data_IF_245878682956
#
_entry.id   IF_245878682956
#
_cell.length_a   1.000
_cell.length_b   1.000
_cell.length_c   1.000
_cell.angle_alpha   90.00
_cell.angle_beta   90.00
_cell.angle_gamma   90.00
#
_symmetry.space_group_name_H-M   'P 1'
#
loop_
_entity.id
_entity.type
_entity.pdbx_description
1 polymer ?
#
# COMPACT_ATOMS: atom_id res chain seq x y z
N UNK A 1 75.50 -43.03 25.59
CA UNK A 1 74.04 -43.24 26.07
C UNK A 1 72.92 -42.19 25.14
N UNK A 2 72.32 -42.66 24.01
CA UNK A 2 70.98 -42.49 23.51
C UNK A 2 70.30 -41.82 23.70
N UNK A 3 69.59 -40.69 23.04
CA UNK A 3 68.78 -40.79 22.33
C UNK A 3 68.57 -38.93 21.43
N UNK A 4 67.98 -39.26 20.13
CA UNK A 4 66.86 -38.41 19.64
C UNK A 4 67.18 -36.85 19.82
N UNK A 5 66.48 -36.43 18.91
CA UNK A 5 65.92 -36.25 17.40
C UNK A 5 65.91 -34.39 16.68
N UNK A 6 65.91 -34.82 15.41
CA UNK A 6 65.13 -33.66 14.25
C UNK A 6 65.36 -32.96 13.50
N UNK A 7 66.16 -32.48 13.35
CA UNK A 7 65.86 -31.04 12.39
C UNK A 7 64.64 -30.93 11.81
N UNK A 8 64.42 -29.78 11.31
CA UNK A 8 63.12 -29.34 10.35
C UNK A 8 63.70 -28.44 9.37
N UNK A 9 63.69 -28.07 8.15
CA UNK A 9 63.74 -27.57 6.79
C UNK A 9 62.70 -26.91 6.39
N UNK A 10 63.07 -25.46 6.63
CA UNK A 10 62.04 -24.73 5.84
C UNK A 10 61.29 -24.81 4.27
N UNK A 11 60.34 -25.03 4.01
CA UNK A 11 59.56 -24.53 3.22
C UNK A 11 58.68 -23.34 2.77
N UNK A 12 59.08 -22.65 1.76
CA UNK A 12 58.30 -21.14 1.37
C UNK A 12 56.81 -21.16 0.42
N UNK A 13 56.44 -21.22 1.19
CA UNK A 13 54.72 -21.89 -0.16
C UNK A 13 54.61 -20.51 -0.20
N UNK A 14 54.77 -20.00 -1.57
CA UNK A 14 53.54 -18.52 -2.13
C UNK A 14 51.90 -19.31 -2.26
N UNK A 15 51.31 -18.40 -1.30
CA UNK A 15 49.59 -18.73 -1.79
C UNK A 15 49.69 -17.89 -3.04
N UNK A 16 48.96 -18.21 -4.55
CA UNK A 16 48.60 -17.37 -5.41
C UNK A 16 46.92 -17.33 -4.95
N UNK A 17 46.40 -16.16 -4.36
CA UNK A 17 45.09 -15.68 -4.51
C UNK A 17 44.49 -16.02 -5.78
N UNK A 18 43.98 -17.43 -6.49
CA UNK A 18 42.88 -17.03 -7.86
C UNK A 18 41.35 -16.25 -6.84
N UNK A 19 41.40 -14.93 -7.57
CA UNK A 19 39.74 -14.13 -7.70
C UNK A 19 39.29 -14.94 -8.40
N UNK A 20 38.42 -15.73 -8.04
CA UNK A 20 36.97 -16.46 -8.50
C UNK A 20 36.04 -15.52 -8.33
N UNK A 21 36.05 -14.84 -9.71
CA UNK A 21 34.77 -14.09 -9.98
C UNK A 21 33.71 -14.62 -9.99
N UNK A 22 32.67 -14.81 -8.81
CA UNK A 22 31.31 -15.20 -8.67
C UNK A 22 30.54 -14.85 -9.69
N UNK A 23 30.72 -14.86 -11.03
CA UNK A 23 29.42 -14.60 -12.15
C UNK A 23 27.80 -15.02 -11.34
N UNK A 24 27.54 -13.81 -10.61
CA UNK A 24 26.12 -14.00 -9.95
C UNK A 24 25.00 -14.55 -11.58
N UNK A 25 25.02 -15.76 -11.44
CA UNK A 25 23.91 -16.58 -11.96
C UNK A 25 22.37 -16.36 -11.85
N UNK A 26 22.31 -15.03 -12.49
CA UNK A 26 20.86 -14.34 -13.07
C UNK A 26 20.30 -15.70 -12.98
N UNK A 27 18.95 -15.94 -12.55
CA UNK A 27 17.93 -16.83 -13.10
C UNK A 27 17.93 -16.52 -14.28
N UNK A 28 18.07 -17.28 -15.18
CA UNK A 28 17.12 -17.11 -16.47
C UNK A 28 15.81 -16.60 -16.17
N UNK A 29 15.53 -15.30 -16.73
CA UNK A 29 14.09 -15.06 -16.77
C UNK A 29 13.66 -15.58 -17.87
N UNK A 30 12.32 -16.36 -17.13
CA UNK A 30 11.56 -16.99 -18.07
C UNK A 30 10.77 -16.06 -19.05
N UNK A 31 11.16 -16.04 -20.36
CA UNK A 31 10.45 -15.19 -21.36
C UNK A 31 9.20 -15.51 -21.24
N UNK A 32 8.37 -14.58 -20.82
CA UNK A 32 7.07 -14.25 -20.55
C UNK A 32 6.71 -13.95 -22.35
N UNK A 33 6.12 -14.51 -23.09
CA UNK A 33 5.46 -14.06 -24.32
C UNK A 33 4.69 -12.26 -24.16
N UNK A 34 5.62 -12.21 -25.19
CA UNK A 34 5.90 -10.66 -25.55
C UNK A 34 4.63 -10.37 -25.95
N UNK A 35 3.75 -9.32 -24.58
CA UNK A 35 2.59 -8.51 -24.87
C UNK A 35 3.18 -7.62 -24.07
N UNK A 36 2.63 -6.32 -24.89
CA UNK A 36 2.73 -4.82 -24.74
C UNK A 36 1.97 -5.16 -22.92
N UNK A 37 3.21 -4.43 -21.88
CA UNK A 37 2.58 -4.23 -20.68
C UNK A 37 3.32 -2.87 -19.99
N UNK A 38 2.32 -2.41 -19.13
CA UNK A 38 2.49 -0.84 -18.53
C UNK A 38 3.10 -1.01 -17.00
N UNK A 39 3.81 -0.12 -16.22
CA UNK A 39 3.91 -0.13 -14.83
C UNK A 39 3.47 0.98 -14.28
N UNK A 40 2.83 0.95 -12.80
CA UNK A 40 2.59 2.12 -12.07
C UNK A 40 3.22 1.82 -11.12
N UNK A 41 3.16 2.54 -9.60
CA UNK A 41 3.62 3.05 -8.65
C UNK A 41 2.45 3.02 -7.27
N UNK A 42 2.67 2.05 -6.37
CA UNK A 42 1.63 2.46 -5.52
C UNK A 42 2.44 2.85 -3.90
N UNK A 43 2.38 3.68 -3.55
CA UNK A 43 2.74 4.10 -2.38
C UNK A 43 1.63 4.55 -1.38
N UNK A 44 1.93 4.80 -0.01
CA UNK A 44 0.97 5.11 0.89
C UNK A 44 1.82 5.14 2.59
N UNK A 45 1.03 5.98 3.18
CA UNK A 45 1.20 6.17 4.60
C UNK A 45 2.88 6.30 4.70
N UNK A 46 3.13 7.44 4.31
CA UNK A 46 4.78 8.34 4.47
C UNK A 46 4.41 8.60 6.05
N UNK A 47 3.61 9.45 6.95
CA UNK A 47 3.71 10.09 8.00
C UNK A 47 4.78 10.71 7.94
N UNK A 48 5.86 11.69 7.08
CA UNK A 48 6.59 12.05 7.47
C UNK A 48 6.25 13.08 8.31
N UNK A 49 7.55 12.98 9.53
CA UNK A 49 7.82 13.88 10.71
C UNK A 49 8.74 14.54 10.44
N UNK A 50 8.38 15.93 10.27
CA UNK A 50 9.88 17.29 10.67
C UNK A 50 10.09 16.69 12.03
N UNK A 51 9.96 16.83 13.39
CA UNK A 51 10.38 16.71 14.51
C UNK A 51 10.93 15.54 14.70
N UNK A 52 10.97 14.13 14.05
CA UNK A 52 11.85 12.99 14.35
C UNK A 52 13.46 13.68 14.81
N UNK A 53 13.69 13.13 15.62
CA UNK A 53 15.46 13.26 15.88
C UNK A 53 15.92 11.83 16.53
N UNK A 54 17.07 11.67 15.26
CA UNK A 54 17.88 10.57 15.53
C UNK A 54 18.85 10.65 17.12
N UNK A 55 18.56 9.19 17.82
CA UNK A 55 18.89 8.60 19.34
C UNK A 55 17.55 9.31 20.11
N UNK A 56 16.88 10.20 19.69
CA UNK A 56 15.49 10.37 20.82
C UNK A 56 14.52 9.04 21.37
N UNK A 57 14.24 9.41 22.36
CA UNK A 57 13.57 7.97 23.36
C UNK A 57 12.19 7.89 21.99
N UNK A 58 11.74 6.61 22.02
CA UNK A 58 10.85 5.61 21.17
C UNK A 58 9.64 6.67 22.04
N UNK A 59 10.15 6.57 23.29
CA UNK A 59 8.10 6.69 23.96
C UNK A 59 8.06 8.35 23.84
N UNK A 60 8.70 9.06 23.56
CA UNK A 60 8.66 10.77 23.05
C UNK A 60 8.06 11.44 21.69
N UNK A 61 7.75 10.04 21.10
CA UNK A 61 7.60 9.78 19.91
C UNK A 61 8.43 10.04 19.01
N UNK A 62 9.95 9.78 19.28
CA UNK A 62 11.12 10.32 18.40
C UNK A 62 11.23 11.61 18.22
N UNK A 63 10.45 13.11 19.60
CA UNK A 63 10.92 13.97 18.99
C UNK A 63 12.39 14.04 19.90
N UNK A 64 12.25 13.52 21.34
CA UNK A 64 12.94 14.34 22.21
C UNK A 64 14.36 13.36 22.86
N UNK A 65 14.88 13.48 23.05
CA UNK A 65 16.16 12.99 24.07
C UNK A 65 16.18 12.16 25.49
N UNK A 66 15.11 13.20 26.10
CA UNK A 66 15.02 13.04 27.25
C UNK A 66 13.51 12.40 27.52
N UNK A 67 13.44 11.14 28.77
CA UNK A 67 12.79 10.50 28.71
C UNK A 67 12.94 8.89 28.16
N UNK A 68 14.25 8.62 27.64
CA UNK A 68 14.26 6.60 27.78
C UNK A 68 13.80 6.29 28.77
N UNK A 69 12.82 5.51 28.98
CA UNK A 69 12.23 4.75 29.66
C UNK A 69 12.50 3.54 30.23
N UNK A 70 13.71 2.63 29.12
CA UNK A 70 14.40 1.75 28.62
C UNK A 70 13.36 0.99 27.55
N UNK A 71 12.79 1.97 26.98
CA UNK A 71 11.87 1.35 25.52
C UNK A 71 12.77 1.35 24.54
N UNK A 72 14.23 1.68 24.06
CA UNK A 72 14.45 2.31 23.15
C UNK A 72 15.10 3.72 22.64
N UNK A 73 15.69 3.92 21.47
CA UNK A 73 16.10 5.16 20.69
C UNK A 73 15.90 4.69 19.31
N UNK A 74 15.45 6.11 19.03
CA UNK A 74 15.42 6.15 17.59
C UNK A 74 16.69 6.27 16.96
N UNK A 75 16.57 5.30 15.83
CA UNK A 75 17.78 4.91 14.41
C UNK A 75 17.40 6.41 13.43
N UNK A 76 18.60 6.17 12.66
CA UNK A 76 18.46 7.31 11.76
C UNK A 76 17.28 7.18 11.04
N UNK A 77 16.96 5.95 10.41
CA UNK A 77 16.04 5.97 9.62
C UNK A 77 14.19 5.63 9.80
N UNK A 78 14.71 5.65 11.15
CA UNK A 78 13.09 5.20 12.12
C UNK A 78 13.33 4.36 13.06
N UNK A 79 12.07 4.03 13.29
CA UNK A 79 12.15 2.82 14.66
C UNK A 79 11.28 2.21 14.35
N UNK A 80 11.53 0.79 13.86
CA UNK A 80 10.97 -0.25 13.50
C UNK A 80 9.65 -0.92 14.98
N UNK A 81 8.32 -1.16 14.35
CA UNK A 81 7.10 -1.27 15.39
C UNK A 81 6.96 -0.26 16.54
N UNK A 82 7.47 0.78 16.90
CA UNK A 82 7.57 2.07 17.99
C UNK A 82 5.97 2.77 17.01
N UNK A 83 5.88 3.34 18.06
CA UNK A 83 4.92 5.01 17.64
C UNK A 83 5.19 6.19 16.79
N UNK A 84 6.63 5.75 16.37
CA UNK A 84 7.31 6.90 15.72
C UNK A 84 7.09 6.91 14.34
N UNK A 85 7.01 8.14 13.91
CA UNK A 85 6.64 8.41 12.24
C UNK A 85 7.90 8.14 11.58
N UNK A 86 7.83 9.01 10.08
CA UNK A 86 8.58 8.39 9.18
C UNK A 86 9.96 9.80 9.57
N UNK A 87 11.83 9.43 9.62
CA UNK A 87 11.97 10.86 9.78
C UNK A 87 12.10 10.78 7.75
N UNK A 88 12.42 12.36 7.75
CA UNK A 88 13.09 12.88 6.48
C UNK A 88 14.17 11.69 6.16
N UNK A 89 14.95 11.42 6.43
CA UNK A 89 16.00 10.54 5.86
C UNK A 89 15.33 9.03 5.39
N UNK A 90 14.74 8.38 5.60
CA UNK A 90 13.78 7.40 5.55
C UNK A 90 12.77 7.80 3.81
N UNK A 91 12.48 9.10 4.15
CA UNK A 91 11.53 9.62 3.10
C UNK A 91 12.61 9.89 1.70
N UNK A 92 13.59 10.39 1.95
CA UNK A 92 14.75 10.66 0.74
C UNK A 92 14.67 9.21 0.09
N UNK A 93 15.77 8.26 1.30
CA UNK A 93 16.16 6.85 0.47
C UNK A 93 14.78 6.81 -0.13
N UNK A 94 13.46 6.84 0.05
CA UNK A 94 12.87 5.29 -0.44
C UNK A 94 12.08 6.47 -2.03
N UNK A 95 12.17 8.17 -2.23
CA UNK A 95 12.36 8.50 -2.99
C UNK A 95 13.28 8.50 -4.41
N UNK A 96 14.46 8.36 -3.54
CA UNK A 96 16.08 7.79 -4.28
C UNK A 96 15.55 6.73 -5.00
N UNK A 97 15.12 5.37 -4.42
CA UNK A 97 14.98 4.00 -4.70
C UNK A 97 14.05 4.30 -5.75
N UNK A 98 12.70 4.94 -5.44
CA UNK A 98 11.59 4.79 -6.72
C UNK A 98 12.39 5.79 -7.90
N UNK A 99 13.07 6.50 -7.80
CA UNK A 99 13.56 7.23 -8.64
C UNK A 99 14.72 6.52 -9.92
N UNK A 100 15.34 5.69 -9.04
CA UNK A 100 16.18 4.46 -9.80
C UNK A 100 15.56 3.51 -10.30
N UNK A 101 14.09 2.88 -9.79
CA UNK A 101 13.43 1.75 -10.34
C UNK A 101 12.15 2.14 -10.71
N UNK A 102 11.79 2.99 -10.48
CA UNK A 102 10.70 3.25 -11.45
C UNK A 102 10.11 4.58 -11.90
N UNK A 103 11.05 5.32 -12.20
CA UNK A 103 11.00 6.66 -12.50
C UNK A 103 10.34 6.89 -14.23
N UNK A 104 10.15 6.03 -14.84
CA UNK A 104 9.66 5.51 -16.18
C UNK A 104 7.94 4.81 -15.70
N UNK A 105 7.58 4.52 -14.36
CA UNK A 105 6.29 4.10 -14.80
C UNK A 105 5.09 5.21 -14.97
N UNK A 106 4.45 4.55 -15.85
CA UNK A 106 3.26 5.25 -16.52
C UNK A 106 2.31 6.03 -15.88
N UNK A 107 2.08 5.73 -14.69
CA UNK A 107 1.52 6.94 -13.31
C UNK A 107 2.08 6.38 -11.91
N UNK A 108 1.44 7.09 -11.04
CA UNK A 108 1.67 6.77 -9.66
C UNK A 108 0.26 7.06 -8.58
N UNK A 109 0.00 6.16 -7.99
CA UNK A 109 -1.06 5.95 -7.33
C UNK A 109 -0.47 6.28 -5.79
N UNK A 110 -1.02 7.31 -5.06
CA UNK A 110 -0.55 7.69 -3.95
C UNK A 110 -1.94 8.23 -3.13
N UNK A 111 -1.85 6.70 -1.75
CA UNK A 111 -3.22 6.61 -1.12
C UNK A 111 -3.20 7.33 0.28
N UNK A 112 -2.57 8.72 0.53
CA UNK A 112 -2.82 9.35 1.33
C UNK A 112 -1.78 9.06 2.50
N UNK A 113 -1.91 9.51 3.41
CA UNK A 113 -1.16 9.81 4.67
C UNK A 113 0.43 10.52 4.90
N UNK A 114 0.58 11.67 4.05
CA UNK A 114 1.23 12.35 4.00
C UNK A 114 2.23 12.59 5.37
N UNK A 115 1.39 13.23 6.55
CA UNK A 115 1.40 13.83 7.56
C UNK A 115 2.27 12.83 8.90
N UNK A 116 2.33 13.01 9.77
CA UNK A 116 2.98 12.67 11.17
C UNK A 116 1.56 12.42 12.03
N UNK A 117 1.32 11.15 12.61
CA UNK A 117 0.57 11.30 13.71
C UNK A 117 -0.04 12.45 14.43
N UNK A 118 -1.14 12.76 14.78
CA UNK A 118 -1.18 13.84 15.54
C UNK A 118 -1.75 13.14 17.06
N UNK A 119 -0.31 12.95 17.44
CA UNK A 119 -0.18 12.17 18.75
C UNK A 119 0.60 13.11 19.91
N UNK A 120 0.99 13.94 19.44
CA UNK A 120 2.59 14.55 20.69
C UNK A 120 1.50 15.73 21.32
N UNK A 121 1.26 15.63 22.06
CA UNK A 121 0.41 16.54 23.15
C UNK A 121 1.37 18.24 23.42
N UNK A 122 2.41 17.76 23.40
CA UNK A 122 4.12 18.89 23.71
C UNK A 122 3.92 19.41 22.40
N UNK A 123 4.03 18.78 21.25
CA UNK A 123 4.21 19.46 19.98
C UNK A 123 3.09 18.84 19.10
N UNK A 124 1.96 19.73 19.11
CA UNK A 124 0.62 19.34 18.44
C UNK A 124 0.66 19.76 17.19
N UNK A 125 -0.36 18.51 16.44
CA UNK A 125 0.00 19.25 14.73
C UNK A 125 -0.98 20.50 14.67
N UNK A 126 -0.20 21.00 13.59
CA UNK A 126 -1.06 22.47 13.00
C UNK A 126 -1.27 22.94 11.51
N UNK A 127 -2.12 23.23 11.16
CA UNK A 127 -2.87 23.29 9.66
C UNK A 127 -1.44 23.92 8.91
N UNK A 128 -0.63 24.60 9.20
CA UNK A 128 0.89 24.89 8.68
C UNK A 128 1.61 24.25 8.41
N UNK A 129 1.81 22.66 9.45
CA UNK A 129 2.68 21.55 9.64
C UNK A 129 1.76 21.18 8.62
N UNK A 130 0.40 20.55 8.42
CA UNK A 130 0.04 19.68 7.57
C UNK A 130 0.06 20.29 6.40
N UNK A 131 -0.49 21.52 6.09
CA UNK A 131 -0.31 21.96 4.86
C UNK A 131 1.54 21.64 4.04
N UNK A 132 2.21 22.38 4.90
CA UNK A 132 3.99 22.25 4.71
C UNK A 132 4.34 20.73 3.95
N UNK A 133 4.06 19.72 5.20
CA UNK A 133 4.45 18.53 4.98
C UNK A 133 3.76 17.81 3.26
N UNK A 134 2.83 18.10 3.53
CA UNK A 134 1.91 17.62 2.11
C UNK A 134 2.49 18.34 1.24
N UNK A 135 2.73 19.81 1.03
CA UNK A 135 3.88 20.27 -0.62
C UNK A 135 5.07 19.42 -0.53
N UNK A 136 5.61 19.47 0.83
CA UNK A 136 7.00 18.71 0.64
C UNK A 136 6.91 16.84 -0.25
N UNK A 137 5.93 16.47 0.17
CA UNK A 137 5.79 15.51 0.22
C UNK A 137 5.08 15.27 -1.70
N UNK A 138 4.50 16.13 -2.00
CA UNK A 138 4.34 16.77 -3.76
C UNK A 138 5.81 17.10 -4.35
N UNK A 139 6.37 17.57 -3.94
CA UNK A 139 7.81 18.21 -4.35
C UNK A 139 8.52 16.60 -4.57
N UNK A 140 8.86 15.61 -3.48
CA UNK A 140 9.14 14.37 -3.64
C UNK A 140 8.85 13.52 -5.12
N UNK A 141 7.15 13.63 -5.18
CA UNK A 141 6.75 12.88 -6.37
C UNK A 141 7.14 13.87 -7.65
N UNK A 142 7.24 15.14 -7.99
CA UNK A 142 7.48 15.99 -8.76
C UNK A 142 9.22 15.68 -8.99
N UNK A 143 9.89 15.54 -8.14
CA UNK A 143 11.41 15.34 -8.55
C UNK A 143 11.68 13.75 -8.98
N UNK A 144 10.83 12.79 -8.89
CA UNK A 144 10.80 11.55 -9.07
C UNK A 144 10.50 11.23 -10.42
N UNK A 145 8.94 11.46 -10.38
CA UNK A 145 7.97 10.79 -11.82
C UNK A 145 7.88 12.33 -12.15
N UNK A 146 8.27 12.16 -13.88
CA UNK A 146 7.79 12.89 -15.06
C UNK A 146 5.73 12.49 -14.91
N UNK A 147 5.50 11.25 -14.97
CA UNK A 147 4.28 10.80 -15.34
C UNK A 147 2.67 11.05 -13.87
N UNK A 148 2.05 10.99 -14.33
CA UNK A 148 0.76 11.58 -13.42
C UNK A 148 1.23 11.04 -12.01
N UNK A 149 0.43 11.84 -10.85
CA UNK A 149 0.68 11.64 -9.54
C UNK A 149 -0.70 11.58 -8.99
N UNK A 150 -1.65 10.70 -8.50
CA UNK A 150 -2.85 10.21 -8.78
C UNK A 150 -3.04 10.14 -6.96
N UNK A 151 -3.06 11.08 -6.27
CA UNK A 151 -3.62 11.07 -4.49
C UNK A 151 -4.88 10.71 -4.49
N UNK A 152 -4.77 10.36 -2.86
CA UNK A 152 -6.30 10.07 -2.25
C UNK A 152 -6.03 10.69 -1.17
N UNK A 153 -6.90 11.66 -0.28
CA UNK A 153 -6.89 11.66 1.36
C UNK A 153 -6.84 10.44 2.26
N UNK A 154 -5.65 10.79 2.82
CA UNK A 154 -5.51 9.97 4.16
C UNK A 154 -6.17 10.62 5.20
N UNK A 155 -6.43 9.67 6.27
CA UNK A 155 -7.35 10.14 7.74
C UNK A 155 -6.44 11.29 8.61
N UNK A 156 -5.03 11.08 8.50
CA UNK A 156 -3.84 11.95 8.73
C UNK A 156 -3.58 13.37 7.97
N UNK A 157 -4.16 13.23 6.42
CA UNK A 157 -3.83 14.64 6.09
C UNK A 157 -4.36 15.63 6.59
N UNK A 158 -5.77 16.12 7.19
CA UNK A 158 -6.43 16.90 7.42
C UNK A 158 -5.98 17.64 8.75
N UNK A 159 -6.64 18.47 9.20
CA UNK A 159 -5.93 19.32 9.91
C UNK A 159 -6.76 18.39 11.73
N UNK A 160 -7.90 18.40 11.58
CA UNK A 160 -8.44 17.53 12.52
C UNK A 160 -8.57 16.43 12.25
N UNK A 161 -7.45 15.36 13.05
CA UNK A 161 -7.52 13.31 12.33
C UNK A 161 -8.50 12.97 12.47
N UNK A 162 -8.75 12.37 11.20
CA UNK A 162 -10.01 11.84 10.87
C UNK A 162 -11.45 12.51 10.50
N UNK A 163 -11.40 14.00 10.74
CA UNK A 163 -12.38 14.66 10.71
C UNK A 163 -12.51 15.77 9.42
N UNK A 164 -13.55 15.26 8.61
CA UNK A 164 -13.86 16.06 7.05
C UNK A 164 -15.01 16.47 7.19
N UNK A 165 -15.82 17.22 6.51
CA UNK A 165 -17.08 17.27 6.45
C UNK A 165 -17.47 17.49 5.20
N UNK A 166 -18.78 17.80 4.81
CA UNK A 166 -19.29 18.27 3.01
C UNK A 166 -18.17 19.40 2.95
N UNK A 167 -17.98 20.31 1.81
CA UNK A 167 -17.71 21.10 1.48
C UNK A 167 -16.69 21.89 2.85
N UNK A 168 -15.79 20.38 2.72
CA UNK A 168 -14.60 20.63 3.91
C UNK A 168 -13.76 22.08 3.41
N UNK A 169 -12.84 22.94 4.42
CA UNK A 169 -12.61 24.20 3.99
C UNK A 169 -10.97 23.38 3.45
N UNK A 170 -10.39 22.24 4.04
CA UNK A 170 -9.01 21.58 3.69
C UNK A 170 -9.35 21.52 2.04
N UNK A 171 -10.54 21.11 1.18
CA UNK A 171 -10.37 20.75 -0.28
C UNK A 171 -10.13 21.92 -0.94
N UNK A 172 -10.40 23.20 -0.36
CA UNK A 172 -9.76 24.08 -1.15
C UNK A 172 -8.00 24.13 -1.57
N UNK A 173 -7.37 23.76 -0.12
CA UNK A 173 -6.02 23.75 0.19
C UNK A 173 -5.77 22.52 -0.36
N UNK A 174 -5.95 21.61 -0.80
CA UNK A 174 -5.83 20.03 -1.41
C UNK A 174 -5.74 20.84 -3.14
N UNK A 175 -7.13 21.39 -3.49
CA UNK A 175 -6.57 21.69 -4.92
C UNK A 175 -5.26 22.68 -5.06
N UNK A 176 -5.28 23.60 -4.56
CA UNK A 176 -3.92 24.34 -4.25
C UNK A 176 -2.71 23.55 -4.03
N UNK A 177 -2.41 22.76 -3.10
CA UNK A 177 -1.05 21.43 -2.75
C UNK A 177 -1.11 20.40 -4.31
N UNK A 178 -2.27 20.13 -4.94
CA UNK A 178 -1.93 19.08 -5.76
C UNK A 178 -2.04 19.82 -7.03
N UNK A 179 -2.28 21.20 -7.22
CA UNK A 179 -2.31 21.47 -8.78
C UNK A 179 -0.81 21.20 -9.73
N UNK A 180 0.39 20.91 -8.91
CA UNK A 180 1.61 20.38 -9.87
C UNK A 180 1.33 19.08 -10.37
N UNK A 181 0.42 18.14 -9.55
CA UNK A 181 -0.22 17.18 -10.23
C UNK A 181 -1.10 16.83 -11.77
N UNK A 182 -2.22 17.93 -12.14
CA UNK A 182 -3.03 18.64 -13.05
C UNK A 182 -3.65 16.86 -12.80
N UNK A 183 -4.46 17.50 -12.06
CA UNK A 183 -6.09 16.26 -11.42
C UNK A 183 -7.32 16.85 -11.94
N UNK A 184 -8.36 16.37 -12.42
CA UNK A 184 -9.29 16.56 -12.75
C UNK A 184 -10.01 17.00 -11.31
N UNK A 185 -9.79 17.49 -10.32
CA UNK A 185 -10.44 18.08 -9.37
C UNK A 185 -11.55 19.14 -9.71
N UNK A 186 -12.86 18.61 -9.66
CA UNK A 186 -14.18 19.36 -9.87
C UNK A 186 -15.12 19.68 -8.62
N UNK A 187 -16.16 20.03 -9.45
CA UNK A 187 -17.48 20.06 -7.92
C UNK A 187 -17.67 19.12 -7.37
N UNK A 188 -17.63 17.72 -7.52
CA UNK A 188 -17.01 16.67 -6.44
C UNK A 188 -16.09 16.57 -5.89
N UNK A 189 -14.77 16.80 -5.88
CA UNK A 189 -13.46 17.28 -5.18
C UNK A 189 -14.05 18.31 -4.28
N UNK A 190 -14.64 19.38 -4.45
CA UNK A 190 -14.97 20.39 -3.41
C UNK A 190 -15.97 20.60 -2.45
N UNK A 191 -16.90 19.16 -2.69
CA UNK A 191 -18.15 18.65 -2.19
C UNK A 191 -17.71 17.66 -0.99
N UNK A 192 -16.96 16.57 -1.35
CA UNK A 192 -16.39 16.00 -0.58
C UNK A 192 -15.51 15.36 -0.64
N UNK A 193 -14.27 15.69 -1.76
CA UNK A 193 -12.42 15.05 -1.39
C UNK A 193 -12.62 13.85 -2.61
N UNK A 194 -13.67 13.82 -3.17
CA UNK A 194 -13.44 12.16 -4.31
C UNK A 194 -14.09 12.84 -5.48
N UNK A 195 -13.29 12.37 -6.36
CA UNK A 195 -13.28 12.85 -7.95
C UNK A 195 -12.58 11.74 -9.05
N UNK A 196 -12.64 11.83 -10.11
CA UNK A 196 -12.80 10.62 -11.19
C UNK A 196 -11.18 10.82 -11.83
N UNK A 197 -10.37 10.26 -12.46
CA UNK A 197 -8.92 10.04 -13.22
C UNK A 197 -9.08 10.03 -14.35
N UNK A 198 -9.01 9.99 -15.56
CA UNK A 198 -8.54 9.57 -16.62
C UNK A 198 -7.22 8.75 -16.78
N UNK A 199 -6.24 7.78 -17.01
CA UNK A 199 -5.17 7.79 -17.07
C UNK A 199 -5.15 7.43 -18.41
N UNK A 200 -5.88 6.76 -19.30
CA UNK A 200 -5.72 6.44 -21.04
C UNK A 200 -7.29 6.25 -21.28
N UNK A 201 -7.69 6.24 -22.48
CA UNK A 201 -8.76 6.56 -23.17
C UNK A 201 -10.01 5.20 -22.31
N UNK A 202 -8.86 4.11 -22.13
CA UNK A 202 -10.04 2.52 -21.59
C UNK A 202 -9.68 2.75 -20.22
N UNK A 203 -9.09 3.59 -19.68
CA UNK A 203 -8.74 3.48 -17.74
C UNK A 203 -9.00 4.35 -17.26
N UNK A 204 -9.24 4.34 -15.71
CA UNK A 204 -9.07 5.60 -15.12
C UNK A 204 -8.93 5.55 -13.70
N UNK A 205 -8.91 6.40 -12.87
CA UNK A 205 -9.48 6.17 -11.75
C UNK A 205 -10.44 6.51 -10.57
N UNK A 206 -10.87 6.01 -9.82
CA UNK A 206 -12.45 6.77 -8.83
C UNK A 206 -11.66 6.54 -7.56
N UNK A 207 -11.43 7.61 -7.16
CA UNK A 207 -10.93 8.28 -6.10
C UNK A 207 -11.93 8.68 -5.20
N UNK A 208 -12.50 7.54 -4.29
CA UNK A 208 -12.93 7.71 -3.04
C UNK A 208 -12.32 8.13 -1.78
N UNK A 209 -13.21 9.57 -1.09
CA UNK A 209 -12.80 9.72 0.34
C UNK A 209 -13.48 9.19 1.49
N UNK A 210 -12.77 8.06 1.40
CA UNK A 210 -13.25 7.16 2.62
C UNK A 210 -13.74 7.37 4.09
N UNK A 211 -13.33 8.62 4.00
CA UNK A 211 -13.76 9.66 5.77
C UNK A 211 -15.22 9.81 5.80
N UNK A 212 -15.90 10.02 4.62
CA UNK A 212 -17.05 9.85 4.65
C UNK A 212 -17.61 8.80 5.98
N UNK A 213 -16.92 7.69 5.23
CA UNK A 213 -17.73 6.26 5.66
C UNK A 213 -17.47 5.97 6.98
N UNK A 214 -16.03 6.18 7.19
CA UNK A 214 -15.26 6.15 8.34
C UNK A 214 -16.21 6.53 9.74
N UNK A 215 -15.74 5.06 10.44
CA UNK A 215 -16.61 5.47 12.10
C UNK A 215 -16.28 6.08 13.14
N UNK A 216 -14.49 6.59 12.15
CA UNK A 216 -14.04 7.71 13.29
C UNK A 216 -14.05 9.25 12.79
N UNK A 217 -15.10 9.15 11.82
CA UNK A 217 -15.13 10.38 11.63
C UNK A 217 -16.42 11.15 12.80
N UNK A 218 -15.91 12.07 13.58
CA UNK A 218 -16.80 12.11 14.70
C UNK A 218 -17.78 13.18 14.12
N UNK A 219 -17.31 14.15 12.84
CA UNK A 219 -18.23 15.55 12.65
C UNK A 219 -19.60 14.71 11.28
N UNK A 220 -18.84 13.26 10.84
CA UNK A 220 -20.13 12.73 9.95
C UNK A 220 -20.61 11.52 10.83
N UNK A 221 -21.64 11.70 11.76
CA UNK A 221 -22.50 10.30 12.70
C UNK A 221 -23.19 9.51 11.50
N UNK A 222 -23.96 10.12 10.55
CA UNK A 222 -24.81 9.86 9.78
C UNK A 222 -24.32 8.23 9.18
N UNK A 223 -25.67 7.34 8.74
CA UNK A 223 -24.76 6.37 8.16
C UNK A 223 -25.65 6.43 6.72
N UNK A 224 -25.15 5.47 5.89
CA UNK A 224 -25.66 5.55 4.23
C UNK A 224 -27.12 5.69 3.97
N UNK A 225 -27.75 4.94 4.86
CA UNK A 225 -29.44 4.69 4.74
C UNK A 225 -30.11 5.92 5.02
N UNK A 226 -29.74 7.01 5.27
CA UNK A 226 -30.33 8.65 5.01
C UNK A 226 -29.46 9.49 4.39
N UNK A 227 -30.43 10.68 3.96
CA UNK A 227 -29.36 11.83 3.19
C UNK A 227 -28.30 12.12 4.07
N UNK A 228 -26.77 12.04 3.58
CA UNK A 228 -26.08 12.62 4.31
C UNK A 228 -24.59 12.43 3.53
N UNK A 229 -23.49 12.91 3.53
CA UNK A 229 -22.46 12.94 2.79
C UNK A 229 -21.60 11.39 2.26
N UNK A 230 -22.04 10.56 3.18
CA UNK A 230 -21.79 9.07 2.76
C UNK A 230 -22.71 8.45 2.08
N UNK A 231 -23.64 8.99 1.78
CA UNK A 231 -24.93 8.58 1.15
C UNK A 231 -24.54 9.18 -0.30
N UNK A 232 -24.39 10.45 -0.29
CA UNK A 232 -24.21 10.84 -1.66
C UNK A 232 -23.07 10.83 -2.20
N UNK A 233 -22.05 10.17 -1.89
CA UNK A 233 -20.65 9.67 -2.23
C UNK A 233 -20.85 8.19 -2.76
N UNK A 234 -22.09 7.48 -2.01
CA UNK A 234 -22.00 6.00 -2.49
C UNK A 234 -22.75 6.45 -3.74
N UNK A 235 -24.58 7.31 -4.12
CA UNK A 235 -24.97 7.40 -5.25
C UNK A 235 -24.01 8.04 -6.52
N UNK A 236 -22.75 9.20 -6.37
CA UNK A 236 -21.78 9.31 -6.70
C UNK A 236 -21.32 8.39 -7.66
N UNK A 237 -20.76 7.38 -6.45
CA UNK A 237 -19.61 6.26 -6.78
C UNK A 237 -20.48 5.42 -7.99
N UNK A 238 -21.42 5.20 -7.41
CA UNK A 238 -22.76 4.02 -8.48
C UNK A 238 -22.53 5.20 -9.66
N UNK A 239 -23.00 6.43 -9.97
CA UNK A 239 -23.08 6.88 -11.12
C UNK A 239 -21.53 7.08 -11.73
N UNK A 240 -20.62 6.70 -11.57
CA UNK A 240 -19.31 7.31 -12.32
C UNK A 240 -19.03 5.62 -12.19
N UNK A 241 -19.18 4.72 -11.50
CA UNK A 241 -19.19 2.81 -12.61
C UNK A 241 -20.20 2.70 -13.73
N UNK A 242 -21.59 3.29 -13.52
CA UNK A 242 -22.35 3.67 -14.74
C UNK A 242 -22.01 4.36 -16.30
N UNK A 243 -20.99 5.23 -15.59
CA UNK A 243 -20.76 6.39 -16.99
C UNK A 243 -19.36 5.73 -17.22
N UNK A 244 -18.39 4.79 -16.66
CA UNK A 244 -17.13 3.88 -16.99
C UNK A 244 -17.89 3.24 -17.82
N UNK A 245 -18.57 1.84 -17.45
CA UNK A 245 -19.57 1.19 -18.04
C UNK A 245 -19.84 1.31 -19.16
N UNK A 246 -20.85 2.68 -19.64
CA UNK A 246 -21.56 3.59 -20.36
C UNK A 246 -20.36 3.86 -21.62
N UNK A 247 -18.94 4.18 -21.31
CA UNK A 247 -18.11 4.78 -21.65
C UNK A 247 -16.58 3.36 -22.30
N UNK A 248 -17.07 2.15 -22.47
CA UNK A 248 -16.43 0.94 -22.29
C UNK A 248 -14.57 1.13 -21.76
N UNK A 249 -14.88 1.58 -20.70
CA UNK A 249 -13.80 1.81 -20.00
C UNK A 249 -13.43 0.49 -18.74
N UNK A 250 -12.30 0.65 -17.87
CA UNK A 250 -12.00 0.59 -16.71
C UNK A 250 -11.80 1.19 -15.82
N UNK A 251 -11.97 0.54 -14.57
CA UNK A 251 -11.69 1.47 -13.65
C UNK A 251 -11.00 0.70 -12.08
N UNK A 252 -9.91 1.67 -11.49
CA UNK A 252 -9.52 1.00 -10.50
C UNK A 252 -10.02 2.01 -9.90
N UNK A 253 -10.29 1.35 -8.31
CA UNK A 253 -10.69 2.31 -7.20
C UNK A 253 -10.11 2.62 -6.10
N UNK A 254 -9.60 3.97 -5.93
CA UNK A 254 -8.55 4.13 -4.96
C UNK A 254 -9.12 4.99 -3.39
N UNK A 255 -8.80 4.31 -2.50
CA UNK A 255 -9.39 4.48 -1.47
C UNK A 255 -7.92 4.41 -0.06
N UNK A 256 -8.05 5.58 1.16
CA UNK A 256 -6.83 5.52 2.08
C UNK A 256 -7.00 4.69 3.06
N UNK A 257 -8.63 4.88 3.27
CA UNK A 257 -8.77 3.58 4.84
C UNK A 257 -9.73 2.64 4.16
N UNK A 258 -9.35 1.32 4.28
CA UNK A 258 -10.11 0.28 3.60
C UNK A 258 -11.76 -0.32 4.17
N UNK A 259 -12.38 -1.08 3.40
CA UNK A 259 -14.01 -1.19 4.25
C UNK A 259 -13.75 -1.48 5.70
N UNK A 260 -12.81 -2.80 5.75
CA UNK A 260 -12.72 -3.32 6.66
C UNK A 260 -11.38 -2.99 7.22
N UNK A 261 -11.19 -3.85 8.92
CA UNK A 261 -10.02 -3.40 9.29
C UNK A 261 -9.43 -4.33 9.45
N UNK A 262 -7.65 -4.44 10.58
CA UNK A 262 -7.30 -5.86 11.30
C UNK A 262 -8.71 -6.49 11.18
N UNK A 263 -8.56 -8.23 11.04
CA UNK A 263 -9.41 -9.24 11.98
C UNK A 263 -10.61 -8.79 11.25
N UNK A 264 -10.60 -8.25 10.26
CA UNK A 264 -12.18 -8.34 9.37
C UNK A 264 -13.15 -7.41 10.15
N UNK A 265 -13.25 -6.91 11.12
CA UNK A 265 -14.28 -6.00 11.68
C UNK A 265 -14.60 -4.47 10.31
N UNK A 266 -15.46 -4.09 10.60
CA UNK A 266 -15.68 -2.45 9.41
C UNK A 266 -15.03 -1.51 10.13
N UNK A 267 -14.15 -0.78 9.42
CA UNK A 267 -14.31 0.36 9.53
C UNK A 267 -15.17 1.60 9.25
N UNK A 268 -15.84 0.74 8.38
CA UNK A 268 -17.17 1.99 7.95
C UNK A 268 -18.32 1.60 8.58
N UNK A 269 -19.42 2.67 8.11
CA UNK A 269 -20.69 2.84 9.02
C UNK A 269 -21.52 1.90 8.45
N UNK A 270 -22.10 0.74 9.21
CA UNK A 270 -23.14 -0.38 8.31
C UNK A 270 -23.40 -0.45 7.30
N UNK A 271 -24.32 0.42 7.05
CA UNK A 271 -24.97 0.55 5.94
C UNK A 271 -24.13 0.79 4.52
N UNK A 272 -22.84 2.01 4.79
CA UNK A 272 -21.84 2.24 4.06
C UNK A 272 -21.16 1.25 3.34
N UNK A 273 -20.68 0.31 4.59
CA UNK A 273 -20.21 -0.68 4.08
C UNK A 273 -20.63 -1.52 3.46
N UNK A 274 -21.87 -2.22 4.10
CA UNK A 274 -22.90 -2.91 3.06
C UNK A 274 -22.84 -2.78 1.54
N UNK A 275 -23.35 -1.35 1.23
CA UNK A 275 -23.66 -1.07 0.00
C UNK A 275 -22.25 -0.47 -0.71
N UNK A 276 -21.41 -0.32 -0.25
CA UNK A 276 -20.10 -0.63 -0.75
C UNK A 276 -19.80 -1.52 -1.39
N UNK A 277 -19.59 -2.54 -0.73
CA UNK A 277 -18.86 -3.84 -1.16
C UNK A 277 -20.34 -4.15 -2.19
N UNK A 278 -21.33 -4.24 -2.07
CA UNK A 278 -22.48 -4.18 -2.90
C UNK A 278 -21.98 -3.44 -4.41
N UNK A 279 -21.63 -2.43 -4.28
CA UNK A 279 -21.13 -1.89 -5.58
C UNK A 279 -19.85 -2.50 -6.09
N UNK A 280 -18.87 -2.76 -5.19
CA UNK A 280 -18.15 -3.77 -5.60
C UNK A 280 -18.37 -4.68 -6.22
N UNK A 281 -19.27 -5.57 -5.81
CA UNK A 281 -19.41 -6.85 -6.76
C UNK A 281 -20.46 -7.01 -7.86
N UNK A 282 -21.29 -5.99 -7.83
CA UNK A 282 -22.01 -5.92 -8.92
C UNK A 282 -21.58 -5.32 -10.42
N UNK A 283 -20.72 -4.12 -10.12
CA UNK A 283 -20.19 -3.68 -11.52
C UNK A 283 -18.36 -4.63 -11.03
N UNK A 284 -18.33 -5.49 -10.77
CA UNK A 284 -16.75 -6.24 -11.16
C UNK A 284 -16.31 -6.68 -12.35
N UNK A 285 -17.76 -6.32 -13.59
CA UNK A 285 -17.07 -6.25 -14.88
C UNK A 285 -16.82 -4.86 -15.60
N UNK A 286 -16.65 -4.03 -14.35
CA UNK A 286 -15.75 -2.80 -14.76
C UNK A 286 -14.64 -2.48 -13.80
N UNK A 287 -14.69 -2.97 -12.69
CA UNK A 287 -13.49 -2.69 -11.82
C UNK A 287 -12.41 -3.93 -11.95
N UNK A 288 -11.45 -3.26 -12.01
CA UNK A 288 -10.63 -4.17 -12.16
C UNK A 288 -9.46 -4.48 -10.96
N UNK A 289 -9.44 -3.61 -10.52
CA UNK A 289 -9.13 -3.88 -8.82
C UNK A 289 -9.13 -2.38 -7.64
N UNK A 290 -9.26 -2.62 -6.28
CA UNK A 290 -8.88 -1.36 -5.89
C UNK A 290 -7.82 -1.50 -4.73
N UNK A 291 -7.25 -0.08 -4.30
CA UNK A 291 -6.36 -0.14 -3.93
C UNK A 291 -6.32 1.42 -2.78
N UNK A 292 -5.43 0.50 -1.45
CA UNK A 292 -5.98 1.48 0.07
C UNK A 292 -4.36 1.39 0.38
N UNK A 293 -4.39 2.02 1.68
CA UNK A 293 -3.16 1.96 2.85
C UNK A 293 -3.92 1.57 4.15
N UNK A 294 -3.54 2.67 4.82
CA UNK A 294 -4.31 2.80 6.54
C UNK A 294 -3.68 1.46 7.22
N UNK A 295 -3.82 0.29 6.61
CA UNK A 295 -3.47 -0.45 7.45
C UNK A 295 -1.58 -0.82 8.33
N UNK A 296 -1.03 -0.35 7.18
CA UNK A 296 0.49 -0.59 7.71
C UNK A 296 0.66 -1.99 7.52
N UNK A 297 0.55 -2.95 7.01
CA UNK A 297 0.76 -3.93 6.48
C UNK A 297 0.21 -4.58 4.98
N UNK A 298 0.59 -5.72 4.53
CA UNK A 298 0.10 -5.89 2.98
C UNK A 298 -1.33 -7.25 3.18
N UNK A 299 -2.69 -6.53 2.48
CA UNK A 299 -3.53 -7.67 2.80
C UNK A 299 -4.27 -7.70 1.38
N UNK A 300 -5.01 -8.83 1.16
CA UNK A 300 -5.71 -9.14 0.29
C UNK A 300 -7.18 -9.38 0.67
N UNK A 301 -8.33 -8.91 -0.04
CA UNK A 301 -9.63 -9.05 0.35
C UNK A 301 -10.14 -9.27 -0.93
N UNK A 302 -10.59 -10.46 -0.95
CA UNK A 302 -11.49 -10.86 -1.97
C UNK A 302 -13.22 -10.38 -1.86
N UNK A 303 -13.95 -9.66 -2.67
CA UNK A 303 -14.59 -9.95 -2.80
C UNK A 303 -15.59 -11.09 -3.90
N UNK A 304 -16.65 -12.03 -3.10
CA UNK A 304 -17.04 -12.94 -3.33
C UNK A 304 -18.72 -13.14 -3.98
N UNK A 305 -18.63 -13.67 -4.80
CA UNK A 305 -20.04 -13.60 -5.45
C UNK A 305 -20.83 -15.33 -5.24
N UNK A 306 -22.14 -15.27 -4.27
CA UNK A 306 -22.58 -16.75 -3.99
C UNK A 306 -22.82 -17.24 -5.55
N UNK A 307 -22.86 -18.60 -5.97
CA UNK A 307 -22.71 -19.17 -6.91
C UNK A 307 -24.47 -19.02 -7.59
N UNK A 308 -25.13 -19.39 -6.16
CA UNK A 308 -26.43 -20.07 -6.13
C UNK A 308 -27.60 -18.92 -6.08
N UNK A 309 -27.16 -17.87 -5.65
CA UNK A 309 -28.15 -16.46 -5.27
C UNK A 309 -27.61 -15.14 -5.53
N UNK A 310 -26.33 -15.39 -6.60
CA UNK A 310 -25.80 -14.19 -7.07
C UNK A 310 -25.50 -12.88 -6.01
N UNK A 311 -25.60 -13.29 -4.16
CA UNK A 311 -25.41 -12.35 -3.26
C UNK A 311 -24.16 -12.26 -3.63
N UNK A 312 -23.41 -10.80 -2.42
CA UNK A 312 -22.15 -10.37 -2.65
C UNK A 312 -21.83 -10.75 -1.04
N UNK A 313 -20.46 -11.07 -1.09
CA UNK A 313 -19.89 -11.18 0.21
C UNK A 313 -18.56 -10.96 0.11
N UNK A 314 -17.55 -11.00 1.02
CA UNK A 314 -16.19 -10.88 1.20
C UNK A 314 -15.00 -11.59 2.41
N UNK A 315 -13.95 -11.78 1.83
CA UNK A 315 -13.31 -12.11 2.58
C UNK A 315 -11.66 -12.01 2.66
N UNK A 316 -10.81 -11.77 3.73
CA UNK A 316 -9.84 -11.58 3.86
C UNK A 316 -8.99 -12.78 3.23
N UNK A 317 -7.74 -12.36 3.15
CA UNK A 317 -6.99 -13.76 2.58
C UNK A 317 -5.97 -14.02 4.34
N UNK A 318 -6.24 -13.15 4.98
CA UNK A 318 -6.11 -13.84 6.33
C UNK A 318 -6.55 -13.14 7.50
N UNK A 319 -7.51 -13.58 8.00
CA UNK A 319 -8.80 -13.18 9.10
C UNK A 319 -8.87 -13.00 10.08
N UNK A 320 -9.77 -13.41 10.70
CA UNK A 320 -10.39 -14.40 11.91
C UNK A 320 -9.49 -15.69 12.20
N UNK A 321 -9.73 -16.26 11.14
CA UNK A 321 -9.75 -16.96 10.74
C UNK A 321 -8.25 -17.58 10.00
N UNK A 322 -7.66 -18.62 10.38
CA UNK A 322 -6.29 -18.93 10.16
C UNK A 322 -6.55 -19.44 8.57
N UNK A 323 -7.50 -20.10 7.98
CA UNK A 323 -7.98 -20.45 6.36
C UNK A 323 -8.81 -19.55 5.63
N UNK A 324 -8.40 -18.80 4.84
CA UNK A 324 -9.71 -17.02 4.21
C UNK A 324 -11.01 -18.33 4.04
N UNK A 325 -10.81 -19.39 2.83
CA UNK A 325 -11.86 -19.99 2.40
C UNK A 325 -11.99 -21.85 2.87
N UNK A 326 -12.74 -21.93 3.26
CA UNK A 326 -12.61 -23.70 3.45
C UNK A 326 -12.99 -24.46 1.83
N UNK A 327 -12.93 -25.47 1.36
CA UNK A 327 -12.90 -26.29 0.15
C UNK A 327 -14.66 -26.14 0.23
N UNK A 328 -15.82 -26.54 1.38
CA UNK A 328 -16.69 -26.33 0.48
C UNK A 328 -17.31 -24.50 -0.03
N UNK A 329 -16.73 -23.83 0.42
CA UNK A 329 -17.09 -22.10 0.21
C UNK A 329 -16.16 -22.03 -0.70
N UNK A 330 -14.72 -22.59 -1.20
CA UNK A 330 -14.94 -22.34 -2.84
C UNK A 330 -15.58 -22.88 -3.80
N UNK A 331 -16.26 -23.81 -3.26
CA UNK A 331 -17.55 -24.37 -4.26
C UNK A 331 -18.74 -23.51 -3.92
N UNK A 332 -19.15 -22.69 -2.98
CA UNK A 332 -19.85 -22.08 -3.11
C UNK A 332 -19.97 -20.50 -3.76
N UNK A 333 -18.56 -19.99 -3.80
CA UNK A 333 -18.26 -18.96 -3.91
C UNK A 333 -17.24 -18.75 -4.96
N UNK A 334 -17.66 -17.49 -5.71
CA UNK A 334 -16.45 -17.16 -6.82
C UNK A 334 -15.95 -16.10 -6.61
N UNK A 335 -14.69 -15.40 -6.40
CA UNK A 335 -13.74 -13.98 -6.58
C UNK A 335 -13.72 -13.61 -7.80
N UNK A 336 -14.98 -12.24 -7.50
CA UNK A 336 -15.21 -11.05 -8.52
C UNK A 336 -14.20 -9.97 -8.95
N UNK A 337 -13.66 -9.45 -7.27
CA UNK A 337 -12.86 -8.55 -7.28
C UNK A 337 -11.83 -8.87 -6.01
N UNK A 338 -11.10 -8.08 -6.00
CA UNK A 338 -10.16 -7.94 -5.06
C UNK A 338 -10.65 -6.36 -4.54
N UNK A 339 -9.87 -6.30 -3.01
CA UNK A 339 -9.41 -4.85 -2.49
C UNK A 339 -7.27 -4.93 -2.50
N UNK A 340 -6.34 -4.43 -2.56
CA UNK A 340 -5.05 -4.30 -2.51
C UNK A 340 -4.98 -3.32 -1.18
N UNK A 341 -4.67 -3.72 -0.38
CA UNK A 341 -4.03 -3.13 0.59
C UNK A 341 -2.47 -3.00 0.57
N UNK A 342 -1.90 -1.90 0.64
CA UNK A 342 0.08 -1.88 0.60
C UNK A 342 0.09 -2.01 1.49
N UNK A 343 1.27 -2.13 2.21
CA UNK A 343 2.23 -1.98 3.43
C UNK A 343 2.54 -0.41 3.10
N UNK A 344 2.87 0.22 4.13
CA UNK A 344 3.07 1.58 4.49
C UNK A 344 4.80 2.01 4.43
N UNK A 345 5.09 3.66 4.44
CA UNK A 345 6.64 3.58 4.98
C UNK A 345 6.52 3.64 5.95
N UNK A 346 6.10 4.31 7.04
CA UNK A 346 5.74 4.76 8.44
C UNK A 346 6.50 3.23 9.06
N UNK A 347 7.33 3.26 9.77
CA UNK A 347 7.67 2.11 10.04
C UNK A 347 7.35 1.22 11.64
N UNK A 348 6.10 1.02 10.98
CA UNK A 348 5.25 0.38 12.21
C UNK A 348 5.49 -1.31 11.75
N UNK A 349 5.74 -1.14 10.48
CA UNK A 349 6.43 -2.70 9.34
C UNK A 349 7.49 -1.87 9.20
N UNK A 350 8.43 -2.58 8.03
CA UNK A 350 9.70 -2.41 7.55
C UNK A 350 9.02 -1.77 6.60
N UNK A 351 9.61 -0.65 6.21
CA UNK A 351 9.29 0.40 4.98
C UNK A 351 8.73 -0.67 3.97
N UNK A 352 8.19 0.02 3.05
CA UNK A 352 7.73 -0.96 2.36
C UNK A 352 7.28 -0.40 0.48
N UNK A 353 7.25 -0.39 -0.59
CA UNK A 353 6.54 0.06 -1.80
C UNK A 353 6.38 -1.21 -2.76
N UNK A 354 5.01 -0.81 -3.66
CA UNK A 354 4.67 -1.57 -4.46
C UNK A 354 4.76 -1.00 -5.74
N UNK A 355 5.38 -2.29 -7.02
CA UNK A 355 5.01 -1.96 -8.53
C UNK A 355 4.56 -2.69 -9.19
N UNK A 356 3.50 -2.30 -9.46
CA UNK A 356 2.39 -3.03 -10.38
C UNK A 356 2.79 -2.90 -12.00
N UNK A 357 2.30 -4.61 -12.79
CA UNK A 357 2.52 -4.54 -13.93
C UNK A 357 0.82 -4.54 -14.18
N UNK A 358 0.83 -4.23 -15.20
CA UNK A 358 -0.70 -4.15 -16.04
C UNK A 358 -0.84 -4.18 -17.30
N UNK A 359 -1.73 -5.14 -17.90
CA UNK A 359 -1.66 -4.98 -19.48
C UNK A 359 -1.98 -3.57 -20.22
N UNK A 360 -1.64 -3.43 -21.47
CA UNK A 360 -1.81 -2.65 -22.34
C UNK A 360 -1.82 -2.79 -23.88
N UNK A 361 -2.64 -4.25 -23.55
CA UNK A 361 -2.97 -4.65 -25.44
C UNK A 361 -4.35 -4.80 -25.06
N UNK A 362 -4.92 -5.63 -24.26
CA UNK A 362 -6.37 -5.51 -24.22
C UNK A 362 -6.61 -6.74 -24.76
N UNK A 363 -6.00 -7.73 -25.72
CA UNK A 363 -5.99 -8.57 -26.33
C UNK A 363 -6.60 -10.09 -25.68
N UNK A 364 -5.54 -10.33 -24.93
CA UNK A 364 -5.69 -11.51 -23.97
C UNK A 364 -6.38 -11.23 -22.75
N UNK A 365 -6.42 -10.08 -21.94
CA UNK A 365 -7.03 -9.30 -20.48
C UNK A 365 -7.94 -8.12 -21.51
N UNK A 366 -8.51 -7.57 -20.07
CA UNK A 366 -9.04 -6.33 -20.44
C UNK A 366 -7.90 -5.47 -20.21
N UNK A 367 -7.90 -4.25 -21.04
CA UNK A 367 -6.69 -3.02 -21.06
C UNK A 367 -6.78 -2.92 -19.46
N UNK A 368 -6.04 -2.33 -18.38
CA UNK A 368 -6.01 -2.60 -17.42
C UNK A 368 -5.39 -3.83 -16.68
N UNK A 369 -5.72 -4.85 -17.18
CA UNK A 369 -5.78 -6.02 -15.82
C UNK A 369 -4.61 -6.04 -15.26
N UNK A 370 -4.17 -5.78 -13.88
CA UNK A 370 -3.21 -6.41 -13.00
C UNK A 370 -2.39 -7.91 -13.71
N UNK A 371 -1.57 -8.26 -14.15
CA UNK A 371 -0.38 -8.88 -14.52
C UNK A 371 0.32 -9.31 -13.42
N UNK A 372 1.11 -8.48 -12.51
CA UNK A 372 1.82 -9.33 -11.75
C UNK A 372 1.97 -7.79 -10.56
N UNK A 373 2.44 -7.92 -9.14
CA UNK A 373 2.76 -7.10 -8.43
C UNK A 373 4.38 -7.10 -8.11
N UNK A 374 5.31 -6.14 -7.73
CA UNK A 374 6.53 -6.58 -7.23
C UNK A 374 6.53 -5.54 -5.65
N UNK A 375 6.38 -6.92 -4.74
CA UNK A 375 6.72 -6.51 -2.96
C UNK A 375 8.14 -5.85 -3.11
N UNK A 376 8.45 -4.62 -2.63
CA UNK A 376 10.05 -4.20 -2.39
C UNK A 376 9.62 -3.88 -0.71
N UNK A 377 10.96 -4.02 -0.03
CA UNK A 377 11.03 -3.15 1.07
C UNK A 377 12.68 -3.28 2.00
N UNK A 378 12.33 -2.36 3.26
CA UNK A 378 14.19 -2.10 2.98
C UNK A 378 13.68 -2.31 4.62
N UNK A 379 15.02 -3.19 5.04
CA UNK A 379 14.70 -3.57 6.22
C UNK A 379 15.36 -2.50 7.32
N UNK A 380 14.65 -2.13 8.14
CA UNK A 380 14.87 -0.95 9.14
C UNK A 380 15.88 -1.32 9.96
N UNK A 381 16.22 -1.89 10.86
CA UNK A 381 17.42 -2.55 11.70
C UNK A 381 18.70 -3.12 11.31
N UNK A 382 18.78 -3.35 9.88
CA UNK A 382 20.24 -3.96 9.22
C UNK A 382 20.51 -2.03 8.19
N UNK A 383 19.43 -1.16 7.84
CA UNK A 383 19.48 -0.02 7.60
C UNK A 383 19.85 0.35 8.72
N UNK A 384 19.80 1.00 10.05
CA UNK A 384 20.19 1.28 11.32
C UNK A 384 21.62 0.98 11.25
N UNK A 385 21.66 -0.06 11.80
CA UNK A 385 22.69 -0.28 11.99
C UNK A 385 24.51 -0.44 11.00
N UNK A 386 24.11 -0.32 9.26
CA UNK A 386 25.12 -0.06 8.58
C UNK A 386 25.00 1.38 7.92
N UNK A 387 23.95 2.13 8.49
CA UNK A 387 23.54 3.86 8.25
C UNK A 387 23.26 3.80 6.52
N UNK A 388 23.34 2.96 5.95
CA UNK A 388 22.35 2.96 4.31
C UNK A 388 20.90 1.86 4.33
N UNK A 389 20.26 2.72 3.69
CA UNK A 389 18.87 2.09 3.23
C UNK A 389 18.63 1.77 2.15
N UNK A 390 18.41 0.47 2.22
CA UNK A 390 18.40 -0.07 0.58
C UNK A 390 17.32 -1.13 0.67
N UNK A 391 16.11 -0.40 -0.40
CA UNK A 391 14.97 -1.56 -0.81
C UNK A 391 15.40 -2.60 -1.57
N UNK A 392 14.94 -3.87 -1.07
CA UNK A 392 15.13 -5.51 -1.73
C UNK A 392 14.05 -5.76 -2.39
N UNK A 393 13.39 -6.70 -3.35
CA UNK A 393 12.43 -7.42 -3.70
C UNK A 393 12.13 -8.29 -2.56
N UNK A 394 10.94 -8.54 -2.34
CA UNK A 394 10.56 -9.22 -0.57
C UNK A 394 9.83 -10.66 -1.68
N UNK A 395 8.69 -10.24 -2.38
CA UNK A 395 8.39 -11.21 -3.09
C UNK A 395 7.61 -10.52 -4.56
N UNK A 396 7.58 -11.57 -5.75
CA UNK A 396 7.15 -11.14 -7.17
C UNK A 396 5.72 -12.00 -6.91
N UNK A 397 4.38 -11.44 -6.80
CA UNK A 397 3.22 -12.02 -6.62
C UNK A 397 2.97 -13.14 -7.63
N UNK A 398 3.46 -13.39 -8.91
CA UNK A 398 2.88 -14.89 -9.93
C UNK A 398 3.72 -15.65 -9.16
N UNK A 399 4.80 -15.64 -8.87
CA UNK A 399 5.79 -16.59 -8.59
C UNK A 399 5.26 -17.48 -7.25
N UNK A 400 4.61 -16.48 -6.09
CA UNK A 400 4.18 -16.86 -4.84
C UNK A 400 2.74 -17.68 -5.35
N UNK A 401 1.67 -16.87 -6.02
CA UNK A 401 0.59 -17.58 -5.49
C UNK A 401 1.05 -18.80 -6.95
N UNK A 402 1.53 -18.51 -8.08
CA UNK A 402 1.23 -19.68 -9.38
C UNK A 402 0.37 -19.56 -10.63
N UNK A 403 0.31 -18.07 -10.36
CA UNK A 403 -0.86 -17.60 -11.30
C UNK A 403 -0.07 -16.38 -12.61
N UNK A 404 -0.70 -16.47 -13.25
CA UNK A 404 0.18 -15.15 -14.10
C UNK A 404 -0.28 -14.20 -14.74
N UNK A 405 -1.55 -13.74 -13.97
CA UNK A 405 -2.44 -12.60 -14.16
C UNK A 405 -3.63 -12.60 -12.73
N UNK A 406 -4.21 -11.33 -12.62
CA UNK A 406 -5.00 -11.22 -11.15
C UNK A 406 -6.13 -10.39 -11.81
N UNK A 407 -7.15 -10.88 -13.03
CA UNK A 407 -8.46 -10.77 -12.82
C UNK A 407 -9.22 -11.56 -12.11
N UNK A 408 -10.27 -11.73 -12.11
CA UNK A 408 -11.88 -12.49 -11.10
C UNK A 408 -10.79 -14.26 -11.28
N UNK A 409 -10.20 -14.58 -12.34
CA UNK A 409 -10.00 -16.65 -12.29
C UNK A 409 -8.51 -16.46 -12.25
N UNK A 410 -7.65 -15.19 -11.50
CA UNK A 410 -6.06 -15.22 -11.20
C UNK A 410 -6.52 -15.26 -10.17
N UNK A 411 -7.48 -14.08 -9.44
CA UNK A 411 -7.87 -14.48 -7.98
C UNK A 411 -8.31 -15.53 -7.28
N UNK A 412 -9.20 -15.69 -7.70
CA UNK A 412 -9.65 -17.34 -7.38
C UNK A 412 -8.62 -18.46 -7.04
N UNK A 413 -8.15 -18.30 -8.31
CA UNK A 413 -6.51 -19.42 -8.13
C UNK A 413 -5.91 -18.79 -6.47
N UNK A 414 -5.42 -17.52 -6.64
CA UNK A 414 -4.38 -16.94 -5.53
C UNK A 414 -5.85 -17.08 -4.26
N UNK A 415 -6.53 -17.21 -4.26
CA UNK A 415 -7.64 -17.38 -3.18
C UNK A 415 -7.09 -19.24 -2.35
N UNK A 416 -7.83 -19.92 -3.75
CA UNK A 416 -7.52 -21.29 -3.38
C UNK A 416 -6.14 -21.57 -3.48
N UNK A 417 -4.87 -20.98 -3.76
CA UNK A 417 -3.33 -21.34 -3.21
C UNK A 417 -3.34 -21.06 -1.26
N UNK A 418 -3.98 -19.67 -1.32
CA UNK A 418 -3.71 -19.49 0.44
C UNK A 418 -4.79 -20.20 0.88
N UNK A 419 -5.79 -21.22 0.66
CA UNK A 419 -6.40 -21.95 1.02
C UNK A 419 -5.91 -23.02 1.33
N UNK A 420 -5.45 -23.61 0.36
CA UNK A 420 -5.57 -24.88 0.17
C UNK A 420 -3.88 -25.69 0.05
N UNK A 421 -2.94 -24.69 -0.01
CA UNK A 421 -1.70 -24.41 0.28
C UNK A 421 -1.06 -24.07 1.04
N UNK A 422 -0.51 -24.50 2.37
CA UNK A 422 0.08 -24.15 3.51
C UNK A 422 1.28 -23.64 3.24
N UNK A 423 2.03 -24.14 2.45
CA UNK A 423 3.13 -23.58 2.26
C UNK A 423 2.74 -21.73 1.47
N UNK A 424 2.12 -21.87 0.58
CA UNK A 424 1.81 -20.03 0.15
C UNK A 424 1.20 -19.56 1.28
N UNK A 425 0.78 -20.00 2.66
CA UNK A 425 -0.30 -19.62 3.26
C UNK A 425 0.88 -18.77 4.52
N UNK A 426 1.78 -19.89 4.58
CA UNK A 426 2.53 -19.42 5.42
C UNK A 426 3.42 -18.46 4.91
N UNK A 427 3.98 -18.24 3.83
CA UNK A 427 4.68 -17.71 3.41
C UNK A 427 3.99 -16.29 2.49
N UNK A 428 2.64 -15.93 2.93
CA UNK A 428 1.89 -14.59 2.97
C UNK A 428 1.30 -14.25 4.43
N UNK A 429 1.48 -15.02 5.34
CA UNK A 429 1.54 -14.63 6.31
C UNK A 429 2.49 -13.88 6.62
N UNK A 430 3.67 -14.31 6.55
CA UNK A 430 5.30 -13.77 6.62
C UNK A 430 5.30 -12.16 5.98
N UNK A 431 4.80 -12.52 4.85
CA UNK A 431 4.84 -11.27 3.88
C UNK A 431 3.69 -9.94 4.10
N UNK A 432 2.70 -10.56 4.82
CA UNK A 432 1.84 -9.24 5.60
C UNK A 432 2.56 -8.88 6.36
N UNK A 433 3.23 -9.08 7.31
CA UNK A 433 4.19 -8.15 8.06
C UNK A 433 5.34 -7.82 7.92
N UNK A 434 5.39 -7.69 6.48
CA UNK A 434 6.62 -6.98 5.69
C UNK A 434 7.85 -7.40 6.43
N UNK A 435 8.68 -8.49 6.50
CA UNK A 435 9.40 -9.17 7.05
C UNK A 435 9.40 -8.65 9.05
N UNK A 436 8.68 -7.93 9.36
CA UNK A 436 8.55 -7.35 11.06
C UNK A 436 7.61 -8.81 11.80
N UNK A 437 7.84 -8.45 12.81
CA UNK A 437 7.68 -9.45 14.15
C UNK A 437 6.08 -9.32 14.70
N UNK A 438 5.79 -10.27 13.75
CA UNK A 438 3.96 -10.18 13.05
C UNK A 438 3.21 -8.97 13.19
N UNK A 439 2.14 -8.86 12.73
CA UNK A 439 1.54 -7.52 12.77
C UNK A 439 0.90 -7.13 13.93
N UNK A 440 1.11 -6.73 14.68
CA UNK A 440 1.06 -6.35 15.82
C UNK A 440 -0.75 -5.59 15.92
N UNK A 441 -1.40 -6.30 16.71
CA UNK A 441 -2.44 -5.79 17.71
C UNK A 441 -2.49 -4.68 17.78
N UNK A 442 -2.53 -3.75 16.85
CA UNK A 442 -2.63 -2.09 17.08
C UNK A 442 -4.00 -1.73 16.55
#
# INVERSE_FOLDING_TARGET
>A
MLLKSTLSLSLVAAAVSSLVSAAVIIPNAHKRSEGASGKFVHVTDFHLDPYYVEGASVSSLCHRKDGDNGKGVAGKFGALGSDCDSPKALIDATFEFLKQQASDADFVIYTGDSVRHDRDYQDMRGDDEVRSTQQQVVQYFRETFSSKVIPVLGNNDVETHNNVMAYDDSYSNFVSTWAPFDLSLGQDFLQGGYYVQEITSNLRTINTNTMAFFKKNELLYTDCDVPGPGRTQLDWLKKSLEDTRAQNSKAYILAHVPPNSKQDKHFYKNRCYDEYYSLLGSYSDVILAHFSGHFNYDQLTAVLQNKQDGTYTRVAALGEEEVPMTAAELETYKVVGVLFNAPSIVPQQNPAVRIYTYDTEGTQYPYGTILDWDQYYANLEEANQSGVLQYKLEYTASKLYNVNHFDASGLQGVFEAISLDETVRQQYTAFRAVDGEKAADI
#
